data_IF_347441107037
#
_entry.id   IF_347441107037
#
_cell.length_a   1.000
_cell.length_b   1.000
_cell.length_c   1.000
_cell.angle_alpha   90.00
_cell.angle_beta   90.00
_cell.angle_gamma   90.00
#
_symmetry.space_group_name_H-M   'P 1'
#
loop_
_entity.id
_entity.type
_entity.pdbx_description
1 polymer ?
#
# COMPACT_ATOMS: atom_id res chain seq x y z
N UNK A 1 4.72 17.24 24.31
CA UNK A 1 5.00 15.28 23.54
C UNK A 1 4.93 15.58 22.70
N UNK A 2 6.00 15.22 21.51
CA UNK A 2 5.95 14.86 20.43
C UNK A 2 5.61 13.55 19.78
N UNK A 3 4.50 13.33 19.18
CA UNK A 3 4.01 11.85 19.07
C UNK A 3 3.94 11.71 17.33
N UNK A 4 4.68 10.35 17.31
CA UNK A 4 4.09 9.82 15.46
C UNK A 4 4.23 10.67 14.10
N UNK A 5 5.76 10.71 14.18
CA UNK A 5 6.08 10.91 12.65
C UNK A 5 5.63 9.77 12.31
N UNK A 6 4.32 9.56 11.41
CA UNK A 6 4.04 8.00 10.88
C UNK A 6 4.92 7.70 9.88
N UNK A 7 5.92 6.42 9.89
CA UNK A 7 6.65 5.49 9.20
C UNK A 7 5.25 5.38 8.78
N UNK A 8 5.98 5.62 7.20
CA UNK A 8 5.14 4.86 5.63
C UNK A 8 6.13 4.17 5.03
N UNK A 9 5.71 2.84 5.15
CA UNK A 9 6.37 1.90 3.88
C UNK A 9 6.69 1.89 3.16
N UNK A 10 7.20 1.42 2.00
CA UNK A 10 7.20 1.28 0.22
C UNK A 10 7.52 0.11 0.02
N UNK A 11 6.44 -0.40 0.17
CA UNK A 11 6.15 -2.30 -0.86
C UNK A 11 6.90 -2.09 -1.91
N UNK A 12 7.58 -2.73 -2.49
CA UNK A 12 8.13 -2.49 -3.74
C UNK A 12 8.12 -4.37 -4.22
N UNK A 13 7.27 -4.79 -5.49
CA UNK A 13 7.05 -6.23 -6.00
C UNK A 13 8.24 -5.87 -7.27
N UNK A 14 9.10 -7.20 -7.18
CA UNK A 14 9.68 -7.26 -8.70
C UNK A 14 8.99 -7.98 -9.80
N UNK A 15 8.75 -7.49 -10.59
CA UNK A 15 8.65 -8.03 -12.17
C UNK A 15 8.85 -10.03 -12.32
N UNK A 16 8.34 -10.44 -12.88
CA UNK A 16 8.54 -11.98 -13.12
C UNK A 16 10.18 -11.85 -13.75
N UNK A 17 10.44 -13.03 -12.95
CA UNK A 17 11.99 -13.51 -13.24
C UNK A 17 12.22 -15.03 -13.21
N UNK A 18 13.42 -15.13 -14.38
CA UNK A 18 13.63 -16.88 -14.95
C UNK A 18 14.22 -17.38 -13.70
N UNK A 19 15.39 -17.02 -12.61
CA UNK A 19 15.82 -17.35 -12.09
C UNK A 19 16.20 -16.77 -10.80
N UNK A 20 16.90 -17.11 -9.46
CA UNK A 20 17.04 -16.68 -8.22
C UNK A 20 18.21 -15.92 -8.47
N UNK A 21 19.33 -15.79 -9.50
CA UNK A 21 20.10 -14.89 -10.17
C UNK A 21 19.92 -13.61 -10.84
N UNK A 22 18.80 -13.92 -11.77
CA UNK A 22 18.19 -13.00 -11.98
C UNK A 22 17.53 -12.03 -11.35
N UNK A 23 16.91 -12.56 -9.88
CA UNK A 23 16.00 -11.79 -8.52
C UNK A 23 17.59 -11.11 -7.91
N UNK A 24 18.41 -11.88 -7.72
CA UNK A 24 19.25 -11.12 -7.07
C UNK A 24 20.31 -9.67 -8.05
N UNK A 25 20.09 -9.72 -9.17
CA UNK A 25 20.57 -8.87 -9.91
C UNK A 25 19.89 -7.48 -10.10
N UNK A 26 18.62 -7.86 -10.34
CA UNK A 26 16.96 -6.98 -9.70
C UNK A 26 17.16 -6.15 -8.46
N UNK A 27 17.93 -7.23 -7.38
CA UNK A 27 17.15 -6.82 -5.99
C UNK A 27 18.77 -5.49 -5.85
N UNK A 28 20.00 -6.18 -6.31
CA UNK A 28 21.25 -5.03 -6.18
C UNK A 28 20.50 -4.32 -7.01
N UNK A 29 20.36 -3.94 -8.35
CA UNK A 29 19.96 -2.65 -8.93
C UNK A 29 19.02 -1.77 -8.10
N UNK A 30 17.96 -2.36 -7.67
CA UNK A 30 17.53 -1.39 -6.69
C UNK A 30 17.92 -0.94 -5.57
N UNK A 31 19.32 -1.50 -4.77
CA UNK A 31 19.89 -0.89 -3.61
C UNK A 31 20.97 0.06 -4.21
N UNK A 32 21.58 0.00 -5.35
CA UNK A 32 22.58 0.41 -5.73
C UNK A 32 21.47 2.26 -6.17
N UNK A 33 20.47 1.60 -6.65
CA UNK A 33 19.78 3.04 -6.84
C UNK A 33 19.15 3.50 -5.75
N UNK A 34 18.62 3.03 -4.97
CA UNK A 34 18.27 3.65 -3.58
C UNK A 34 19.29 4.69 -3.02
N UNK A 35 20.58 4.53 -3.02
CA UNK A 35 21.87 4.60 -2.36
C UNK A 35 21.31 5.84 -2.87
N UNK A 36 21.79 6.14 -4.36
CA UNK A 36 22.23 7.36 -4.92
C UNK A 36 20.79 8.60 -4.75
N UNK A 37 20.04 7.85 -4.59
CA UNK A 37 18.70 8.52 -4.20
C UNK A 37 18.32 9.22 -2.54
N UNK A 38 18.56 8.97 -2.08
CA UNK A 38 18.58 8.35 -0.34
C UNK A 38 19.28 7.57 0.37
N UNK A 39 20.13 7.39 1.07
CA UNK A 39 20.72 6.80 2.45
C UNK A 39 20.31 6.52 3.63
N UNK A 40 19.12 7.36 3.44
CA UNK A 40 18.65 7.26 4.90
C UNK A 40 17.50 6.01 5.15
N UNK A 41 17.07 4.67 4.31
CA UNK A 41 16.40 3.69 4.59
C UNK A 41 16.82 2.60 4.83
N UNK A 42 15.31 1.86 5.35
CA UNK A 42 15.82 0.38 5.57
C UNK A 42 15.40 -0.74 4.78
N UNK A 43 16.12 -1.54 4.60
CA UNK A 43 15.18 -2.59 4.13
C UNK A 43 14.75 -3.83 4.98
N UNK A 44 13.93 -4.06 4.77
CA UNK A 44 12.88 -5.53 5.59
C UNK A 44 12.92 -6.51 4.84
N UNK A 45 13.70 -7.38 5.27
CA UNK A 45 13.20 -8.96 4.68
C UNK A 45 12.18 -9.47 5.20
N UNK A 46 11.30 -10.23 3.78
CA UNK A 46 10.01 -10.66 3.68
C UNK A 46 10.13 -12.11 3.38
N UNK A 47 9.16 -12.91 4.04
CA UNK A 47 8.95 -14.79 3.61
C UNK A 47 9.28 -14.79 1.85
N UNK A 48 8.73 -13.19 1.06
CA UNK A 48 9.34 -13.57 -0.26
C UNK A 48 10.15 -12.52 -1.12
N UNK A 49 11.13 -13.20 -1.65
CA UNK A 49 12.22 -12.36 -1.99
C UNK A 49 11.44 -11.61 -3.35
N UNK A 50 10.85 -12.00 -3.58
CA UNK A 50 10.02 -10.94 -4.67
C UNK A 50 9.82 -9.47 -4.39
N UNK A 51 9.37 -9.74 -2.99
CA UNK A 51 8.60 -8.60 -2.22
C UNK A 51 9.85 -7.90 -1.43
N UNK A 52 10.01 -6.51 -1.52
CA UNK A 52 10.65 -5.48 -0.50
C UNK A 52 9.88 -4.43 0.72
N UNK A 53 10.08 -4.69 1.67
CA UNK A 53 9.38 -3.46 1.95
C UNK A 53 10.61 -2.78 2.74
N UNK A 54 10.37 -1.48 2.13
CA UNK A 54 11.34 -0.04 2.57
C UNK A 54 11.10 0.82 3.39
N UNK A 55 11.31 0.81 5.14
CA UNK A 55 10.86 1.91 5.70
C UNK A 55 11.90 3.26 5.02
N UNK A 56 11.28 4.61 5.21
CA UNK A 56 11.79 5.79 4.66
C UNK A 56 10.67 6.65 5.18
N UNK A 57 11.59 7.63 5.37
CA UNK A 57 10.48 8.86 6.33
C UNK A 57 10.08 9.68 5.61
N UNK A 58 9.43 9.05 3.98
CA UNK A 58 8.94 9.89 2.60
C UNK A 58 8.70 9.11 1.62
N UNK A 59 7.94 7.90 2.16
CA UNK A 59 7.76 6.74 0.90
C UNK A 59 7.29 7.51 -0.45
N UNK A 60 5.87 8.30 -0.76
CA UNK A 60 5.47 8.61 -1.73
C UNK A 60 6.81 9.62 -2.59
N UNK A 61 7.52 10.77 -1.79
CA UNK A 61 8.83 11.46 -2.20
C UNK A 61 9.40 10.21 -3.18
N UNK A 62 10.02 9.19 -2.41
CA UNK A 62 11.13 7.67 -2.71
C UNK A 62 10.32 7.56 -3.72
N UNK A 63 9.02 6.98 -4.01
CA UNK A 63 8.50 6.63 -5.27
C UNK A 63 8.34 7.23 -6.62
N UNK A 64 8.50 8.44 -6.05
CA UNK A 64 8.54 9.37 -7.29
C UNK A 64 9.74 9.43 -7.89
N UNK A 65 10.65 9.25 -7.74
CA UNK A 65 12.20 9.56 -7.67
C UNK A 65 12.44 7.58 -8.24
N UNK A 66 12.28 6.82 -7.76
CA UNK A 66 12.02 5.21 -8.19
C UNK A 66 11.58 5.40 -9.69
N UNK A 67 10.47 5.86 -9.29
CA UNK A 67 9.38 5.82 -10.54
C UNK A 67 10.42 6.92 -12.29
N UNK A 68 11.12 7.26 -11.60
CA UNK A 68 11.74 8.34 -12.65
C UNK A 68 13.12 7.29 -13.12
N UNK A 69 13.41 6.41 -12.30
CA UNK A 69 14.64 5.67 -12.40
C UNK A 69 14.60 4.38 -13.75
N UNK A 70 16.29 3.74 -14.13
CA UNK A 70 15.87 2.45 -14.58
C UNK A 70 15.05 0.95 -13.94
N UNK A 71 15.18 1.32 -12.32
CA UNK A 71 14.15 0.12 -11.52
C UNK A 71 13.33 0.17 -12.30
N UNK A 72 12.33 1.06 -12.72
CA UNK A 72 10.53 1.05 -12.27
C UNK A 72 10.55 0.31 -13.80
N UNK A 73 11.87 -0.28 -15.00
CA UNK A 73 11.29 -1.49 -15.64
C UNK A 73 11.20 -2.70 -14.79
N UNK A 74 12.23 -2.62 -14.06
CA UNK A 74 12.10 -4.22 -13.39
C UNK A 74 10.88 -3.95 -12.02
N UNK A 75 10.25 -3.64 -11.45
CA UNK A 75 9.35 -3.27 -10.22
C UNK A 75 8.16 -3.67 -11.38
N UNK A 76 7.07 -4.18 -10.77
CA UNK A 76 5.61 -4.32 -10.67
C UNK A 76 4.95 -3.60 -10.13
N UNK A 77 5.35 -3.09 -8.84
CA UNK A 77 4.84 -2.14 -7.98
C UNK A 77 5.71 -1.56 -7.19
N UNK A 78 5.43 0.01 -7.20
CA UNK A 78 6.06 0.73 -6.00
C UNK A 78 4.40 1.15 -5.27
N UNK A 79 4.46 1.63 -3.76
CA UNK A 79 3.19 1.41 -3.38
C UNK A 79 3.51 2.04 -1.95
N UNK A 80 3.28 3.05 -1.42
CA UNK A 80 3.65 3.42 0.10
C UNK A 80 2.30 2.66 0.72
N UNK A 81 2.91 2.19 2.20
CA UNK A 81 1.83 1.36 2.72
C UNK A 81 1.88 1.20 4.03
N UNK A 82 1.09 1.29 5.12
CA UNK A 82 1.28 0.83 6.71
C UNK A 82 1.00 -0.86 6.78
N UNK A 83 2.24 -0.93 7.46
CA UNK A 83 1.97 -3.06 7.71
C UNK A 83 1.09 -2.60 9.01
N UNK A 84 0.61 -3.64 9.44
CA UNK A 84 0.34 -4.62 10.38
C UNK A 84 0.59 -6.39 10.32
N UNK A 85 0.77 -6.78 11.37
CA UNK A 85 0.67 -8.04 11.91
C UNK A 85 -0.86 -8.51 10.82
N UNK A 86 -0.47 -9.59 10.16
CA UNK A 86 -1.72 -9.81 9.63
C UNK A 86 -2.69 -10.82 11.07
N UNK A 87 -3.89 -10.36 10.85
CA UNK A 87 -4.59 -10.30 11.84
C UNK A 87 -5.61 -9.80 11.13
N UNK A 88 -7.04 -10.41 11.25
CA UNK A 88 -8.28 -9.44 10.88
C UNK A 88 -8.31 -8.03 11.58
N UNK A 89 -8.54 -8.58 13.06
CA UNK A 89 -8.60 -7.31 13.94
C UNK A 89 -7.94 -6.24 13.81
N UNK A 90 -6.69 -6.37 13.41
CA UNK A 90 -4.92 -5.23 13.27
C UNK A 90 -5.35 -4.82 12.09
N UNK A 91 -5.78 -5.33 10.97
CA UNK A 91 -5.59 -4.91 9.38
C UNK A 91 -7.14 -4.09 9.63
N UNK A 92 -8.63 -4.35 9.61
CA UNK A 92 -9.58 -3.19 10.17
C UNK A 92 -9.05 -2.58 11.01
N UNK A 93 -8.89 -2.35 12.50
CA UNK A 93 -8.41 -1.06 13.39
C UNK A 93 -7.66 -0.17 12.77
N UNK A 94 -6.68 -0.07 12.25
CA UNK A 94 -5.51 0.20 10.95
C UNK A 94 -6.60 1.00 10.10
N UNK A 95 -7.42 0.54 9.06
CA UNK A 95 -8.14 0.81 8.16
C UNK A 95 -8.89 1.91 8.75
N UNK A 96 -10.11 1.91 9.96
CA UNK A 96 -10.66 2.69 10.62
C UNK A 96 -10.13 3.57 10.86
N UNK A 97 -8.63 3.59 11.74
CA UNK A 97 -8.24 4.55 12.41
C UNK A 97 -7.74 5.57 11.43
N UNK A 98 -7.76 5.53 10.05
CA UNK A 98 -7.18 6.50 8.97
C UNK A 98 -8.61 6.81 8.05
N UNK A 99 -9.50 6.26 8.05
CA UNK A 99 -10.82 6.40 7.27
C UNK A 99 -11.74 7.26 8.24
N UNK A 100 -12.14 6.41 9.38
CA UNK A 100 -12.82 6.88 10.12
C UNK A 100 -14.04 7.91 10.41
N UNK A 101 -12.73 8.91 10.65
CA UNK A 101 -12.83 10.55 11.33
C UNK A 101 -13.15 11.30 9.51
N UNK A 102 -12.94 10.96 8.68
CA UNK A 102 -12.36 11.61 7.08
C UNK A 102 -14.06 11.24 6.19
N UNK A 103 -14.58 9.54 6.70
CA UNK A 103 -15.74 9.11 6.22
C UNK A 103 -17.16 10.08 6.62
N UNK A 104 -17.66 10.18 5.13
CA UNK A 104 -19.20 10.85 5.53
C UNK A 104 -19.90 9.76 4.87
N UNK A 105 -21.45 10.42 5.68
CA UNK A 105 -22.58 9.22 5.01
C UNK A 105 -22.78 8.47 4.15
N UNK A 106 -22.65 9.50 2.87
CA UNK A 106 -22.75 8.85 1.76
C UNK A 106 -21.36 8.23 0.70
N UNK A 107 -20.29 8.63 1.51
CA UNK A 107 -19.22 7.34 0.95
C UNK A 107 -19.09 6.22 0.64
N UNK A 108 -18.49 6.13 0.07
CA UNK A 108 -18.38 4.32 -0.70
C UNK A 108 -16.93 3.56 -0.45
N UNK A 109 -16.62 2.49 -0.30
CA UNK A 109 -15.29 2.36 -0.39
C UNK A 109 -15.42 1.02 -1.15
N UNK A 110 -13.87 0.55 -1.93
CA UNK A 110 -13.95 -0.56 -2.55
C UNK A 110 -12.54 -1.16 -1.56
N UNK A 111 -12.60 -2.53 -1.50
CA UNK A 111 -11.13 -3.38 -1.12
C UNK A 111 -10.78 -4.11 -2.36
N UNK A 112 -9.42 -4.52 -2.17
CA UNK A 112 -9.02 -5.31 -2.89
C UNK A 112 -7.44 -5.91 -2.29
N UNK A 113 -8.08 -7.36 -2.29
CA UNK A 113 -7.06 -8.27 -1.55
C UNK A 113 -6.18 -8.63 -2.24
N UNK A 114 -4.76 -9.07 -1.93
CA UNK A 114 -3.76 -9.82 -2.56
C UNK A 114 -2.90 -10.62 -1.23
N UNK A 115 -2.87 -11.99 -1.49
CA UNK A 115 -2.37 -12.78 -0.49
C UNK A 115 -0.93 -12.96 -1.47
N UNK A 116 0.15 -12.80 -0.48
CA UNK A 116 1.54 -13.44 -1.41
C UNK A 116 2.48 -14.30 -0.29
N UNK A 117 3.03 -15.90 -0.56
CA UNK A 117 2.99 -16.52 0.25
C UNK A 117 2.25 -17.71 0.41
N UNK A 118 2.41 -19.11 1.29
CA UNK A 118 2.20 -20.14 2.06
C UNK A 118 1.39 -19.85 2.83
N UNK A 119 1.03 -19.13 3.51
CA UNK A 119 1.22 -18.74 4.75
C UNK A 119 -0.24 -18.35 5.70
N UNK A 120 -1.26 -18.14 4.36
CA UNK A 120 -2.62 -17.79 5.37
C UNK A 120 -3.94 -18.59 5.60
N UNK A 121 -4.26 -18.46 6.24
CA UNK A 121 -5.89 -19.15 6.98
C UNK A 121 -6.71 -18.88 5.88
N UNK A 122 -6.56 -17.76 5.26
CA UNK A 122 -8.05 -16.95 4.35
C UNK A 122 -7.49 -16.93 2.79
N UNK A 123 -8.37 -17.42 2.06
CA UNK A 123 -8.00 -16.64 0.71
C UNK A 123 -8.66 -15.71 0.46
N UNK A 124 -8.11 -15.25 -0.53
CA UNK A 124 -8.12 -13.33 -1.39
C UNK A 124 -9.84 -13.07 -1.00
N UNK A 125 -10.90 -14.09 -1.06
CA UNK A 125 -12.27 -13.49 -1.63
C UNK A 125 -12.71 -13.79 0.80
N UNK A 126 -11.99 -14.49 0.93
CA UNK A 126 -12.94 -14.49 2.55
C UNK A 126 -12.34 -13.37 2.69
N UNK A 127 -10.90 -12.85 2.96
CA UNK A 127 -9.97 -11.90 3.57
C UNK A 127 -11.18 -10.46 3.29
N UNK A 128 -11.48 -10.47 2.01
CA UNK A 128 -11.72 -9.13 1.28
C UNK A 128 -13.55 -8.94 1.73
N UNK A 129 -14.33 -10.09 1.94
CA UNK A 129 -15.77 -10.25 2.43
C UNK A 129 -15.67 -9.89 4.00
N UNK A 130 -14.51 -10.48 4.93
CA UNK A 130 -14.59 -10.23 6.18
C UNK A 130 -14.33 -9.06 6.55
N UNK A 131 -13.37 -8.32 5.92
CA UNK A 131 -12.84 -6.34 6.24
C UNK A 131 -14.14 -6.22 5.38
N UNK A 132 -14.94 -6.41 4.44
CA UNK A 132 -16.04 -5.59 3.47
C UNK A 132 -16.58 -5.48 4.51
N UNK A 133 -17.51 -6.41 5.45
CA UNK A 133 -18.33 -6.39 6.34
C UNK A 133 -17.53 -5.47 7.33
N UNK A 134 -17.02 -5.99 8.26
CA UNK A 134 -16.60 -5.05 9.57
C UNK A 134 -16.87 -3.74 9.04
N UNK A 135 -16.32 -2.87 7.86
CA UNK A 135 -15.68 -1.64 7.28
C UNK A 135 -17.31 -0.67 7.12
N UNK A 136 -18.00 -1.79 6.61
CA UNK A 136 -19.83 -1.62 6.51
C UNK A 136 -20.31 -1.37 7.49
N UNK A 137 -20.33 -2.51 8.30
CA UNK A 137 -20.88 -2.17 10.29
C UNK A 137 -20.06 -1.28 11.09
N UNK A 138 -18.68 -0.79 11.04
CA UNK A 138 -18.35 0.38 11.24
C UNK A 138 -18.10 1.60 10.88
N UNK A 139 -18.73 2.16 10.02
CA UNK A 139 -18.75 2.82 9.43
C UNK A 139 -19.92 3.26 8.59
N UNK A 140 -21.09 2.18 8.68
CA UNK A 140 -22.10 2.62 8.04
C UNK A 140 -22.38 3.11 6.06
N UNK A 141 -21.16 2.68 5.66
CA UNK A 141 -21.17 2.93 4.24
C UNK A 141 -21.15 1.76 3.32
N UNK A 142 -21.22 2.01 2.20
CA UNK A 142 -21.60 1.07 1.37
C UNK A 142 -20.93 0.63 0.21
N UNK A 143 -20.03 -0.60 0.20
CA UNK A 143 -19.33 -0.73 -0.88
C UNK A 143 -19.60 -0.63 -2.61
N UNK A 144 -18.74 -0.11 -2.63
CA UNK A 144 -19.05 0.20 -4.10
C UNK A 144 -17.76 0.03 -5.10
N UNK A 145 -18.04 -1.09 -6.61
CA UNK A 145 -16.74 -0.70 -7.51
C UNK A 145 -16.56 -0.23 -8.26
N UNK A 146 -17.78 0.67 -8.76
CA UNK A 146 -17.33 1.48 -9.75
C UNK A 146 -16.66 3.15 -9.44
N UNK A 147 -18.00 3.71 -8.36
CA UNK A 147 -16.76 4.38 -8.03
C UNK A 147 -16.52 5.24 -6.35
N UNK A 148 -15.75 3.99 -6.08
CA UNK A 148 -15.22 4.11 -4.48
C UNK A 148 -14.49 5.88 -3.74
N UNK A 149 -15.07 6.19 -2.84
CA UNK A 149 -14.75 7.28 -2.27
C UNK A 149 -13.73 6.78 -1.77
N UNK A 150 -13.13 5.76 -1.27
CA UNK A 150 -12.02 5.11 -0.23
C UNK A 150 -11.86 3.67 -1.13
N UNK A 151 -10.75 3.86 -1.53
CA UNK A 151 -9.76 2.46 -1.83
C UNK A 151 -8.85 2.20 -1.16
N UNK A 152 -9.13 0.70 -0.83
CA UNK A 152 -8.19 0.08 0.44
C UNK A 152 -7.84 -1.27 -0.49
N UNK A 153 -6.26 -0.94 -0.74
CA UNK A 153 -6.02 -2.32 -1.24
C UNK A 153 -4.97 -2.65 -0.40
N UNK A 154 -4.84 -3.96 0.21
CA UNK A 154 -4.54 -5.03 1.28
C UNK A 154 -3.64 -5.83 0.56
N UNK A 155 -2.20 -6.39 1.12
CA UNK A 155 -1.66 -7.21 0.50
C UNK A 155 -0.60 -7.82 1.63
N UNK A 156 -1.20 -8.85 1.75
CA UNK A 156 -0.51 -9.86 2.65
C UNK A 156 0.56 -11.00 2.50
N UNK A 157 2.06 -10.93 3.08
CA UNK A 157 3.12 -11.06 2.41
C UNK A 157 3.50 -11.85 3.89
N UNK A 158 2.60 -13.24 4.41
CA UNK A 158 3.07 -14.15 5.31
C UNK A 158 2.90 -13.58 6.61
N UNK A 159 3.65 -12.84 7.89
CA UNK A 159 3.14 -12.66 9.04
C UNK A 159 2.66 -10.94 8.44
N UNK A 160 2.80 -10.69 8.11
CA UNK A 160 2.57 -8.98 7.74
C UNK A 160 1.92 -8.72 6.78
N UNK A 161 1.09 -7.83 7.12
CA UNK A 161 -0.09 -7.40 6.03
C UNK A 161 0.23 -5.99 5.50
N UNK A 162 1.22 -5.23 4.44
CA UNK A 162 0.85 -4.10 3.75
C UNK A 162 -0.83 -3.24 3.44
N UNK A 163 -0.85 -2.13 4.32
CA UNK A 163 -2.09 -1.59 3.44
C UNK A 163 -1.91 -0.21 2.96
N UNK A 164 -2.45 0.00 1.96
CA UNK A 164 -2.42 1.16 1.21
C UNK A 164 -3.91 1.78 1.25
N UNK A 165 -4.31 2.81 1.29
CA UNK A 165 -5.36 3.70 1.66
C UNK A 165 -5.29 5.00 0.45
N UNK A 166 -6.34 4.98 -0.63
CA UNK A 166 -6.02 6.02 -1.35
C UNK A 166 -8.28 7.20 -1.18
N UNK A 167 -7.63 8.18 -1.26
CA UNK A 167 -9.43 9.16 -1.08
C UNK A 167 -9.11 9.79 -2.66
N UNK A 168 -10.39 9.45 -3.79
CA UNK A 168 -10.54 9.51 -4.91
C UNK A 168 -10.95 10.92 -5.03
N UNK A 169 -11.57 11.93 -4.04
CA UNK A 169 -12.52 13.06 -3.83
C UNK A 169 -10.54 14.34 -4.07
N UNK A 170 -9.77 13.78 -3.79
CA UNK A 170 -8.30 14.44 -3.91
C UNK A 170 -7.88 15.84 -5.02
N UNK A 171 -8.39 15.74 -6.26
CA UNK A 171 -8.37 15.90 -7.62
C UNK A 171 -9.60 16.74 -8.11
N UNK A 172 -10.32 17.40 -8.04
CA UNK A 172 -11.18 18.02 -8.35
C UNK A 172 -11.32 19.68 -8.12
N UNK A 173 -10.70 19.92 -6.63
CA UNK A 173 -10.85 21.29 -6.18
C UNK A 173 -9.71 22.17 -6.93
N UNK A 174 -9.10 21.72 -7.70
CA UNK A 174 -7.95 22.84 -7.71
C UNK A 174 -8.01 23.49 -9.59
N UNK A 175 -8.96 22.49 -10.16
CA UNK A 175 -9.34 23.33 -11.75
C UNK A 175 -10.24 24.03 -11.95
N UNK A 176 -11.34 24.38 -10.69
CA UNK A 176 -12.56 24.75 -10.74
C UNK A 176 -12.54 26.72 -10.42
N UNK A 177 -11.38 27.07 -9.87
CA UNK A 177 -10.49 28.22 -9.56
C UNK A 177 -9.93 28.95 -10.58
N UNK A 178 -9.54 28.50 -11.80
CA UNK A 178 -9.46 29.26 -12.83
C UNK A 178 -9.93 29.13 -14.15
N UNK A 179 -10.98 29.58 -14.16
CA UNK A 179 -11.92 30.44 -15.28
C UNK A 179 -12.03 32.13 -15.27
N UNK A 180 -11.00 32.74 -15.33
CA UNK A 180 -11.83 34.15 -15.89
C UNK A 180 -12.65 34.35 -16.59
N UNK A 181 -13.90 35.20 -15.97
CA UNK A 181 -15.18 35.90 -16.20
C UNK A 181 -15.18 36.36 -17.36
#
# INVERSE_FOLDING_TARGET
>A
MKSNKEINELLIKFKEFKDGKELDYQINLLEKTLKKIDEHYYLKELESPEIILIEHQKPEKLKEQLEKTETKNILDLILPVETVQTNTNHITTKILSKIKHKTKILDTFDITCSIIGYSTYYTTNELETIISQRLKESLHIEKSIINPVWNIKIITIGPITAINIRHTRKKETEDYLLQPA
#
